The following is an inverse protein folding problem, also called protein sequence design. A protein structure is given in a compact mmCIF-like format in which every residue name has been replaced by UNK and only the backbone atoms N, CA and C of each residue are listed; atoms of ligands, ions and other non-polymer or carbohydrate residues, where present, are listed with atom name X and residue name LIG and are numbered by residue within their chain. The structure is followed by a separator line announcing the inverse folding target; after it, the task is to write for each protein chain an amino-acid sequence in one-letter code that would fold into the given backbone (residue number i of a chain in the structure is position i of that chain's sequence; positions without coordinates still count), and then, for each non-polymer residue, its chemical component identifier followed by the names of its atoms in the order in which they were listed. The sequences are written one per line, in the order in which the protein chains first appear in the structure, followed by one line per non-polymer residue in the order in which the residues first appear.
data_IF_088145248583
#
_entry.id   IF_088145248583
#
_cell.length_a   1.000
_cell.length_b   1.000
_cell.length_c   1.000
_cell.angle_alpha   90.00
_cell.angle_beta   90.00
_cell.angle_gamma   90.00
#
_symmetry.space_group_name_H-M   'P 1'
#
loop_
_entity.id
_entity.type
_entity.pdbx_description
1 polymer ?
2 non-polymer ?
3 water ?
#
# COMPACT_ATOMS: atom_id res chain seq x y z
N UNK A 4 -15.97 -10.61 16.46
CA UNK A 4 -15.31 -9.55 17.22
C UNK A 4 -13.83 -9.45 16.88
N UNK A 5 -13.38 -8.22 16.71
CA UNK A 5 -12.00 -7.83 16.39
C UNK A 5 -11.00 -7.93 17.56
N UNK A 6 -11.46 -7.98 18.84
CA UNK A 6 -10.54 -8.10 19.98
C UNK A 6 -10.05 -9.55 20.06
N UNK A 7 -8.71 -9.75 20.03
CA UNK A 7 -8.13 -11.08 20.16
C UNK A 7 -7.42 -11.15 21.50
N UNK A 8 -7.75 -12.17 22.28
CA UNK A 8 -7.18 -12.40 23.58
C UNK A 8 -5.73 -12.90 23.43
N UNK A 9 -4.78 -12.44 24.29
CA UNK A 9 -3.39 -12.96 24.19
C UNK A 9 -3.27 -14.48 24.26
N UNK A 10 -4.23 -15.17 24.91
CA UNK A 10 -4.22 -16.64 25.00
C UNK A 10 -4.62 -17.28 23.66
N UNK A 11 -5.18 -16.48 22.73
CA UNK A 11 -5.61 -16.98 21.42
C UNK A 11 -4.49 -16.88 20.36
N UNK A 12 -3.29 -16.45 20.78
CA UNK A 12 -2.14 -16.25 19.91
C UNK A 12 -0.91 -16.95 20.42
N UNK A 13 -0.15 -17.56 19.49
CA UNK A 13 1.14 -18.18 19.79
C UNK A 13 2.14 -17.63 18.79
N UNK A 14 3.27 -17.10 19.28
CA UNK A 14 4.34 -16.56 18.44
C UNK A 14 5.26 -17.75 18.13
N UNK A 15 5.54 -17.99 16.86
CA UNK A 15 6.30 -19.17 16.46
C UNK A 15 7.71 -18.85 15.94
N UNK A 16 7.86 -17.73 15.26
CA UNK A 16 9.13 -17.34 14.64
C UNK A 16 9.09 -15.85 14.40
N UNK A 17 10.21 -15.17 14.63
CA UNK A 17 10.35 -13.76 14.31
C UNK A 17 10.55 -13.71 12.80
N UNK A 18 9.69 -12.93 12.14
CA UNK A 18 9.73 -12.74 10.70
C UNK A 18 10.79 -11.65 10.41
N UNK A 19 10.61 -10.49 11.05
CA UNK A 19 11.52 -9.36 10.92
C UNK A 19 11.16 -8.18 11.80
N UNK A 20 11.71 -7.01 11.45
CA UNK A 20 11.47 -5.76 12.18
C UNK A 20 10.74 -4.78 11.30
N UNK A 21 9.56 -4.38 11.76
CA UNK A 21 8.73 -3.40 11.09
C UNK A 21 9.16 -2.00 11.49
N UNK A 22 8.40 -0.99 11.05
CA UNK A 22 8.66 0.41 11.39
C UNK A 22 8.36 0.66 12.87
N UNK A 23 7.24 0.12 13.37
CA UNK A 23 6.78 0.33 14.74
C UNK A 23 7.00 -0.84 15.71
N UNK A 24 7.91 -1.74 15.36
CA UNK A 24 8.22 -2.89 16.20
C UNK A 24 8.63 -4.13 15.45
N UNK A 25 8.17 -5.28 15.96
CA UNK A 25 8.47 -6.62 15.43
C UNK A 25 7.30 -7.24 14.68
N UNK A 26 7.63 -8.14 13.73
CA UNK A 26 6.66 -8.93 12.95
C UNK A 26 7.01 -10.41 13.21
N UNK A 27 6.02 -11.19 13.66
CA UNK A 27 6.20 -12.61 13.95
C UNK A 27 5.28 -13.46 13.13
N UNK A 28 5.71 -14.68 12.83
CA UNK A 28 4.85 -15.70 12.26
C UNK A 28 4.26 -16.37 13.51
N UNK A 29 2.96 -16.59 13.50
CA UNK A 29 2.30 -17.24 14.60
C UNK A 29 1.06 -17.99 14.17
N UNK A 30 0.33 -18.51 15.14
CA UNK A 30 -0.92 -19.20 14.92
C UNK A 30 -2.00 -18.49 15.72
N UNK A 31 -3.21 -18.39 15.13
CA UNK A 31 -4.35 -17.81 15.80
C UNK A 31 -5.31 -18.96 16.17
N UNK A 32 -5.67 -19.09 17.46
CA UNK A 32 -6.52 -20.17 17.97
C UNK A 32 -7.78 -20.44 17.16
N UNK A 33 -7.92 -21.71 16.71
CA UNK A 33 -9.01 -22.33 15.95
C UNK A 33 -9.27 -21.66 14.60
N UNK A 34 -8.29 -20.88 14.12
CA UNK A 34 -8.47 -20.10 12.90
C UNK A 34 -7.44 -20.35 11.82
N UNK A 35 -6.27 -19.68 11.90
CA UNK A 35 -5.24 -19.77 10.86
C UNK A 35 -3.84 -19.42 11.34
N UNK A 36 -2.86 -19.59 10.43
CA UNK A 36 -1.49 -19.14 10.58
C UNK A 36 -1.60 -17.64 10.35
N UNK A 37 -0.87 -16.83 11.13
CA UNK A 37 -0.99 -15.37 11.03
C UNK A 37 0.36 -14.64 11.08
N UNK A 38 0.34 -13.36 10.68
CA UNK A 38 1.49 -12.48 10.84
C UNK A 38 1.09 -11.54 11.97
N UNK A 39 1.90 -11.48 13.04
CA UNK A 39 1.55 -10.63 14.19
C UNK A 39 2.54 -9.48 14.29
N UNK A 40 2.02 -8.26 14.20
CA UNK A 40 2.80 -7.03 14.28
C UNK A 40 2.61 -6.40 15.63
N UNK A 41 3.70 -6.26 16.39
CA UNK A 41 3.73 -5.63 17.71
C UNK A 41 4.01 -4.14 17.48
N UNK A 42 3.15 -3.26 18.04
CA UNK A 42 3.22 -1.81 17.82
C UNK A 42 3.74 -1.10 19.04
N UNK A 43 4.84 -0.35 18.87
CA UNK A 43 5.51 0.41 19.92
C UNK A 43 4.56 1.47 20.47
N UNK A 44 4.48 1.60 21.82
CA UNK A 44 3.64 2.63 22.44
C UNK A 44 4.06 4.02 21.95
N UNK A 45 3.10 4.85 21.58
CA UNK A 45 3.37 6.20 21.08
C UNK A 45 3.47 6.31 19.58
N UNK A 46 3.59 5.16 18.87
CA UNK A 46 3.69 5.13 17.41
C UNK A 46 2.37 5.48 16.75
N UNK A 47 1.25 5.07 17.34
CA UNK A 47 -0.08 5.31 16.78
C UNK A 47 -1.12 5.67 17.84
N UNK A 48 -2.21 6.37 17.40
CA UNK A 48 -3.32 6.71 18.26
C UNK A 48 -4.15 5.44 18.31
N UNK A 49 -3.99 4.69 19.40
CA UNK A 49 -4.64 3.40 19.56
C UNK A 49 -6.13 3.57 19.75
N UNK A 50 -6.52 4.59 20.54
CA UNK A 50 -7.92 4.94 20.77
C UNK A 50 -8.67 5.27 19.48
N UNK A 51 -8.07 6.06 18.56
CA UNK A 51 -8.74 6.41 17.30
C UNK A 51 -8.83 5.18 16.42
N UNK A 52 -7.80 4.35 16.44
CA UNK A 52 -7.75 3.12 15.67
C UNK A 52 -8.86 2.15 16.10
N UNK A 53 -8.92 1.83 17.40
CA UNK A 53 -9.90 0.93 18.03
C UNK A 53 -11.36 1.32 17.72
N UNK A 54 -11.65 2.63 17.71
CA UNK A 54 -12.96 3.23 17.43
C UNK A 54 -13.53 2.82 16.07
N UNK A 55 -12.66 2.68 15.07
CA UNK A 55 -13.05 2.34 13.69
C UNK A 55 -13.06 0.85 13.38
N UNK A 56 -12.68 0.00 14.34
CA UNK A 56 -12.60 -1.46 14.18
C UNK A 56 -13.89 -2.10 13.72
N UNK A 57 -15.03 -1.80 14.37
CA UNK A 57 -16.34 -2.36 14.04
C UNK A 57 -16.68 -2.23 12.56
N UNK A 58 -16.53 -1.01 12.01
CA UNK A 58 -16.80 -0.68 10.61
C UNK A 58 -15.73 -1.28 9.69
N UNK A 59 -14.44 -0.95 9.94
CA UNK A 59 -13.28 -1.36 9.15
C UNK A 59 -13.06 -2.86 9.00
N UNK A 60 -13.47 -3.65 10.02
CA UNK A 60 -13.29 -5.10 10.00
C UNK A 60 -14.11 -5.79 8.92
N UNK A 61 -15.21 -5.15 8.47
CA UNK A 61 -16.12 -5.62 7.43
C UNK A 61 -15.50 -5.61 6.03
N UNK A 62 -14.44 -4.79 5.80
CA UNK A 62 -13.78 -4.76 4.48
C UNK A 62 -13.06 -6.09 4.27
N UNK A 63 -13.37 -6.75 3.14
CA UNK A 63 -12.82 -8.05 2.79
C UNK A 63 -12.86 -8.21 1.28
N UNK A 64 -11.70 -8.53 0.70
CA UNK A 64 -11.58 -8.72 -0.75
C UNK A 64 -10.37 -9.65 -0.96
N UNK A 65 -10.38 -10.53 -2.01
CA UNK A 65 -9.22 -11.40 -2.24
C UNK A 65 -7.91 -10.63 -2.47
N UNK A 66 -7.99 -9.33 -2.84
CA UNK A 66 -6.79 -8.55 -3.13
C UNK A 66 -6.45 -7.53 -2.03
N UNK A 67 -6.97 -7.75 -0.82
CA UNK A 67 -6.65 -6.94 0.34
C UNK A 67 -6.18 -7.90 1.42
N UNK A 68 -5.04 -7.56 2.08
CA UNK A 68 -4.51 -8.34 3.21
C UNK A 68 -5.54 -8.18 4.33
N UNK A 69 -6.08 -9.30 4.80
CA UNK A 69 -7.07 -9.27 5.88
C UNK A 69 -6.41 -8.99 7.24
N UNK A 70 -6.94 -7.97 7.95
CA UNK A 70 -6.49 -7.68 9.31
C UNK A 70 -7.56 -8.35 10.19
N UNK A 71 -7.23 -9.52 10.74
CA UNK A 71 -8.10 -10.36 11.56
C UNK A 71 -8.58 -9.73 12.86
N UNK A 72 -7.69 -8.98 13.51
CA UNK A 72 -8.01 -8.31 14.76
C UNK A 72 -6.84 -7.70 15.48
N UNK A 73 -7.11 -7.19 16.71
CA UNK A 73 -6.15 -6.50 17.56
C UNK A 73 -6.07 -7.15 18.96
N UNK A 74 -4.84 -7.41 19.43
CA UNK A 74 -4.61 -7.91 20.79
C UNK A 74 -4.26 -6.69 21.60
N UNK A 75 -5.15 -6.29 22.50
CA UNK A 75 -4.93 -5.06 23.26
C UNK A 75 -4.94 -5.16 24.80
N UNK A 76 -4.94 -6.39 25.36
CA UNK A 76 -4.93 -6.61 26.82
C UNK A 76 -3.86 -5.78 27.54
N UNK A 77 -2.60 -5.87 27.08
CA UNK A 77 -1.50 -5.08 27.63
C UNK A 77 -0.60 -4.54 26.55
N UNK A 78 0.05 -3.41 26.87
CA UNK A 78 0.98 -2.70 26.03
C UNK A 78 2.28 -3.51 25.91
N UNK A 79 2.86 -3.67 24.70
CA UNK A 79 2.44 -3.09 23.41
C UNK A 79 1.30 -3.88 22.76
N UNK A 80 0.43 -3.19 22.02
CA UNK A 80 -0.68 -3.88 21.35
C UNK A 80 -0.19 -4.62 20.10
N UNK A 81 -0.97 -5.63 19.65
CA UNK A 81 -0.64 -6.43 18.48
C UNK A 81 -1.71 -6.32 17.40
N UNK A 82 -1.30 -6.34 16.13
CA UNK A 82 -2.21 -6.35 14.98
C UNK A 82 -2.02 -7.73 14.37
N UNK A 83 -3.13 -8.45 14.14
CA UNK A 83 -3.09 -9.83 13.65
C UNK A 83 -3.58 -9.87 12.19
N UNK A 84 -2.67 -10.18 11.28
CA UNK A 84 -2.90 -10.21 9.84
C UNK A 84 -2.85 -11.59 9.24
N UNK A 85 -3.48 -11.70 8.07
CA UNK A 85 -3.41 -12.78 7.12
C UNK A 85 -1.89 -12.95 6.83
N UNK A 86 -1.38 -14.19 6.82
CA UNK A 86 0.05 -14.38 6.54
C UNK A 86 0.35 -14.36 5.05
N UNK A 87 1.29 -13.52 4.64
CA UNK A 87 1.66 -13.32 3.23
C UNK A 87 3.08 -13.85 3.07
N UNK A 88 3.20 -15.11 2.65
CA UNK A 88 4.46 -15.86 2.57
C UNK A 88 5.66 -15.26 1.85
N UNK A 89 5.44 -14.37 0.85
CA UNK A 89 6.56 -13.77 0.11
C UNK A 89 6.98 -12.36 0.50
N UNK A 90 6.43 -11.83 1.61
CA UNK A 90 6.77 -10.53 2.13
C UNK A 90 6.29 -9.37 1.30
N UNK A 91 6.94 -8.21 1.45
CA UNK A 91 6.52 -7.02 0.73
C UNK A 91 6.95 -6.98 -0.73
N UNK A 92 6.08 -6.38 -1.58
CA UNK A 92 6.30 -6.29 -3.02
C UNK A 92 7.60 -5.58 -3.42
N UNK A 93 7.98 -4.50 -2.72
CA UNK A 93 9.21 -3.74 -3.04
C UNK A 93 10.47 -4.66 -3.00
N UNK A 94 10.70 -5.39 -1.87
CA UNK A 94 11.79 -6.37 -1.71
C UNK A 94 11.66 -7.54 -2.70
N UNK A 95 10.43 -8.02 -2.95
CA UNK A 95 10.16 -9.11 -3.88
C UNK A 95 10.61 -8.73 -5.32
N UNK A 96 10.24 -7.54 -5.79
CA UNK A 96 10.62 -7.08 -7.12
C UNK A 96 12.15 -7.00 -7.24
N UNK A 97 12.81 -6.38 -6.24
CA UNK A 97 14.26 -6.18 -6.12
C UNK A 97 15.09 -7.46 -6.15
N UNK A 98 14.67 -8.50 -5.40
CA UNK A 98 15.38 -9.78 -5.35
C UNK A 98 15.15 -10.67 -6.60
N UNK A 99 13.98 -10.53 -7.26
CA UNK A 99 13.64 -11.31 -8.45
C UNK A 99 13.87 -10.54 -9.78
N UNK A 100 14.51 -9.36 -9.72
CA UNK A 100 14.82 -8.51 -10.89
C UNK A 100 15.49 -9.32 -12.02
N UNK A 101 14.97 -9.20 -13.25
CA UNK A 101 15.47 -9.93 -14.41
C UNK A 101 14.78 -11.27 -14.66
N UNK A 102 13.88 -11.67 -13.73
CA UNK A 102 13.13 -12.95 -13.83
C UNK A 102 11.64 -12.73 -14.03
N UNK A 103 11.22 -11.50 -14.27
CA UNK A 103 9.82 -11.16 -14.47
C UNK A 103 9.45 -11.00 -15.93
N UNK A 104 8.42 -11.73 -16.38
CA UNK A 104 7.83 -11.59 -17.72
C UNK A 104 6.96 -10.34 -17.63
N UNK A 105 6.80 -9.58 -18.72
CA UNK A 105 6.01 -8.34 -18.73
C UNK A 105 4.56 -8.57 -18.28
N UNK A 106 4.01 -9.75 -18.64
CA UNK A 106 2.65 -10.13 -18.26
C UNK A 106 2.50 -10.32 -16.75
N UNK A 107 3.55 -10.83 -16.06
CA UNK A 107 3.53 -11.04 -14.61
C UNK A 107 3.49 -9.65 -13.91
N UNK A 108 4.27 -8.69 -14.40
CA UNK A 108 4.34 -7.32 -13.84
C UNK A 108 3.00 -6.64 -14.02
N UNK A 109 2.38 -6.80 -15.21
CA UNK A 109 1.05 -6.26 -15.46
C UNK A 109 0.02 -6.90 -14.52
N UNK A 110 0.09 -8.22 -14.33
CA UNK A 110 -0.79 -8.98 -13.43
C UNK A 110 -0.71 -8.49 -11.99
N UNK A 111 0.52 -8.16 -11.53
CA UNK A 111 0.76 -7.57 -10.22
C UNK A 111 0.04 -6.20 -10.12
N UNK A 112 0.09 -5.38 -11.20
CA UNK A 112 -0.60 -4.07 -11.25
C UNK A 112 -2.10 -4.29 -11.22
N UNK A 113 -2.57 -5.35 -11.93
CA UNK A 113 -3.99 -5.73 -11.95
C UNK A 113 -4.53 -6.14 -10.59
N UNK A 114 -3.75 -6.91 -9.82
CA UNK A 114 -4.10 -7.36 -8.46
C UNK A 114 -4.32 -6.12 -7.56
N UNK A 115 -3.34 -5.19 -7.55
CA UNK A 115 -3.40 -3.95 -6.76
C UNK A 115 -4.60 -3.12 -7.21
N UNK A 116 -4.78 -2.93 -8.54
CA UNK A 116 -5.90 -2.16 -9.10
C UNK A 116 -7.28 -2.67 -8.64
N UNK A 117 -7.45 -4.01 -8.64
CA UNK A 117 -8.68 -4.67 -8.24
C UNK A 117 -8.94 -4.41 -6.72
N UNK A 118 -7.91 -4.54 -5.89
CA UNK A 118 -7.98 -4.25 -4.46
C UNK A 118 -8.32 -2.79 -4.19
N UNK A 119 -7.72 -1.88 -4.96
CA UNK A 119 -7.99 -0.45 -4.86
C UNK A 119 -9.39 -0.10 -5.39
N UNK A 120 -9.90 -0.82 -6.42
CA UNK A 120 -11.24 -0.55 -6.96
C UNK A 120 -12.31 -0.93 -5.91
N UNK A 121 -12.04 -1.98 -5.12
CA UNK A 121 -12.90 -2.40 -4.00
C UNK A 121 -12.91 -1.29 -2.92
N UNK A 122 -11.72 -0.76 -2.53
CA UNK A 122 -11.59 0.31 -1.53
C UNK A 122 -12.28 1.58 -2.01
N UNK A 123 -12.03 1.96 -3.28
CA UNK A 123 -12.66 3.13 -3.91
C UNK A 123 -14.21 3.04 -3.84
N UNK A 124 -14.78 1.86 -4.22
CA UNK A 124 -16.23 1.59 -4.16
C UNK A 124 -16.72 1.67 -2.70
N UNK A 125 -15.88 1.22 -1.73
CA UNK A 125 -16.20 1.27 -0.30
C UNK A 125 -15.97 2.66 0.31
N UNK A 126 -15.45 3.62 -0.49
CA UNK A 126 -15.13 4.99 -0.07
C UNK A 126 -14.05 5.03 1.02
N UNK A 127 -13.04 4.13 0.88
CA UNK A 127 -11.94 4.07 1.82
C UNK A 127 -10.71 4.55 1.05
N UNK A 128 -10.02 5.59 1.58
CA UNK A 128 -8.82 6.15 0.95
C UNK A 128 -7.58 5.50 1.61
N UNK A 129 -6.66 4.95 0.80
CA UNK A 129 -5.44 4.33 1.33
C UNK A 129 -4.57 5.38 2.00
N UNK A 130 -4.17 6.44 1.24
CA UNK A 130 -3.36 7.61 1.64
C UNK A 130 -1.86 7.47 1.43
N UNK A 131 -1.37 6.22 1.33
CA UNK A 131 0.06 5.99 1.17
C UNK A 131 0.29 4.68 0.43
N UNK A 132 -0.38 4.52 -0.72
CA UNK A 132 -0.24 3.31 -1.53
C UNK A 132 1.14 3.34 -2.22
N UNK A 133 1.92 2.28 -1.97
CA UNK A 133 3.28 2.11 -2.50
C UNK A 133 3.59 0.64 -2.54
N UNK A 134 4.60 0.21 -3.34
CA UNK A 134 4.97 -1.22 -3.41
C UNK A 134 5.36 -1.76 -2.01
N UNK A 135 6.02 -0.92 -1.16
CA UNK A 135 6.40 -1.27 0.24
C UNK A 135 5.19 -1.69 1.11
N UNK A 136 3.98 -1.22 0.75
CA UNK A 136 2.71 -1.47 1.44
C UNK A 136 1.92 -2.63 0.84
N UNK A 137 2.39 -3.16 -0.27
CA UNK A 137 1.76 -4.31 -0.91
C UNK A 137 2.51 -5.57 -0.53
N UNK A 138 1.76 -6.66 -0.37
CA UNK A 138 2.31 -7.94 0.05
C UNK A 138 2.06 -9.02 -0.98
N UNK A 139 3.01 -9.97 -1.07
CA UNK A 139 3.05 -11.08 -2.03
C UNK A 139 2.69 -12.38 -1.31
N UNK A 140 1.65 -13.04 -1.77
CA UNK A 140 1.19 -14.25 -1.14
C UNK A 140 1.31 -15.48 -1.99
N UNK A 141 0.33 -16.39 -1.80
CA UNK A 141 0.21 -17.68 -2.47
C UNK A 141 0.09 -17.49 -3.98
N UNK A 142 1.05 -18.08 -4.71
CA UNK A 142 1.17 -18.07 -6.16
C UNK A 142 1.33 -16.67 -6.75
N UNK A 143 2.20 -15.85 -6.13
CA UNK A 143 2.55 -14.48 -6.54
C UNK A 143 1.37 -13.51 -6.51
N UNK A 144 0.29 -13.83 -5.76
CA UNK A 144 -0.84 -12.90 -5.66
C UNK A 144 -0.42 -11.63 -4.89
N UNK A 145 -0.81 -10.45 -5.40
CA UNK A 145 -0.49 -9.20 -4.73
C UNK A 145 -1.71 -8.70 -3.98
N UNK A 146 -1.50 -8.32 -2.71
CA UNK A 146 -2.60 -7.78 -1.90
C UNK A 146 -2.22 -6.43 -1.32
N UNK A 147 -3.18 -5.50 -1.29
CA UNK A 147 -2.96 -4.15 -0.72
C UNK A 147 -3.12 -4.25 0.81
N UNK A 148 -2.30 -3.51 1.56
CA UNK A 148 -2.34 -3.50 3.02
C UNK A 148 -2.06 -2.09 3.55
N UNK A 149 -2.31 -1.87 4.87
CA UNK A 149 -2.08 -0.63 5.63
C UNK A 149 -2.88 0.56 5.11
N UNK A 150 -4.03 0.31 4.48
CA UNK A 150 -4.87 1.39 3.98
C UNK A 150 -5.45 2.15 5.16
N UNK A 151 -5.38 3.48 5.08
CA UNK A 151 -5.87 4.40 6.09
C UNK A 151 -5.00 4.59 7.32
N UNK A 152 -3.87 3.84 7.43
CA UNK A 152 -2.98 3.83 8.58
C UNK A 152 -2.35 5.18 8.97
N UNK A 153 -1.95 5.99 7.96
CA UNK A 153 -1.38 7.32 8.19
C UNK A 153 -2.32 8.28 8.97
N UNK A 154 -3.63 7.96 9.06
CA UNK A 154 -4.58 8.74 9.86
C UNK A 154 -4.35 8.53 11.37
N UNK A 155 -3.64 7.44 11.75
CA UNK A 155 -3.38 7.09 13.14
C UNK A 155 -1.92 7.28 13.54
N UNK A 156 -1.02 7.43 12.55
CA UNK A 156 0.43 7.60 12.76
C UNK A 156 0.70 8.89 13.56
N UNK A 157 1.40 8.74 14.70
CA UNK A 157 1.69 9.89 15.57
C UNK A 157 2.90 10.75 15.21
N UNK A 158 3.75 10.30 14.29
CA UNK A 158 4.92 11.08 13.84
C UNK A 158 4.51 12.12 12.79
N UNK A 159 4.42 13.38 13.23
CA UNK A 159 4.11 14.55 12.38
C UNK A 159 5.10 14.74 11.22
N UNK A 160 6.34 14.22 11.33
CA UNK A 160 7.31 14.35 10.22
C UNK A 160 6.91 13.45 9.04
N UNK A 161 6.02 12.47 9.27
CA UNK A 161 5.55 11.58 8.21
C UNK A 161 4.16 11.99 7.72
N UNK A 162 3.30 12.45 8.62
CA UNK A 162 1.91 12.77 8.31
C UNK A 162 1.67 14.15 7.74
N UNK A 163 2.49 15.13 8.09
CA UNK A 163 2.33 16.51 7.63
C UNK A 163 2.99 16.67 6.26
N UNK A 164 2.33 17.40 5.34
CA UNK A 164 2.85 17.63 3.99
C UNK A 164 4.21 18.36 4.01
N UNK A 165 4.43 19.19 5.04
CA UNK A 165 5.69 19.92 5.26
C UNK A 165 6.66 19.11 6.18
N UNK A 166 6.30 17.88 6.52
CA UNK A 166 7.09 16.99 7.36
C UNK A 166 8.34 16.50 6.66
N UNK A 167 9.48 16.40 7.39
CA UNK A 167 10.78 15.96 6.84
C UNK A 167 10.76 14.58 6.19
N UNK A 168 9.89 13.67 6.68
CA UNK A 168 9.75 12.29 6.19
C UNK A 168 8.45 12.06 5.39
N UNK A 169 7.76 13.15 4.98
CA UNK A 169 6.51 13.01 4.22
C UNK A 169 6.73 12.21 2.92
N UNK A 170 5.95 11.12 2.69
CA UNK A 170 6.16 10.29 1.49
C UNK A 170 5.76 10.99 0.19
N UNK A 171 6.43 12.11 -0.13
CA UNK A 171 6.15 12.96 -1.30
C UNK A 171 6.23 12.23 -2.66
N UNK A 172 7.12 11.21 -2.78
CA UNK A 172 7.31 10.42 -4.01
C UNK A 172 6.02 9.76 -4.56
N UNK A 173 5.04 9.47 -3.69
CA UNK A 173 3.77 8.83 -4.08
C UNK A 173 2.59 9.83 -3.96
N UNK A 174 2.90 11.09 -3.62
CA UNK A 174 1.86 12.11 -3.43
C UNK A 174 1.51 12.89 -4.70
N UNK A 175 0.19 13.04 -4.94
CA UNK A 175 -0.38 13.88 -5.99
C UNK A 175 -0.15 15.34 -5.56
N UNK A 176 -0.18 16.34 -6.48
CA UNK A 176 0.05 17.73 -6.07
C UNK A 176 -0.90 18.26 -5.00
N UNK A 177 -2.23 17.92 -5.05
CA UNK A 177 -3.15 18.38 -4.02
C UNK A 177 -2.87 17.72 -2.66
N UNK A 178 -2.22 16.53 -2.66
CA UNK A 178 -1.82 15.88 -1.40
C UNK A 178 -0.56 16.58 -0.84
N UNK A 179 0.51 16.73 -1.66
CA UNK A 179 1.73 17.40 -1.19
C UNK A 179 1.53 18.89 -0.86
N UNK A 180 0.51 19.53 -1.46
CA UNK A 180 0.23 20.93 -1.20
C UNK A 180 -0.74 21.14 -0.06
N UNK A 181 -1.86 20.38 -0.05
CA UNK A 181 -2.94 20.62 0.93
C UNK A 181 -3.46 19.43 1.70
N UNK A 182 -2.80 18.26 1.59
CA UNK A 182 -3.26 17.03 2.21
C UNK A 182 -4.71 16.72 1.80
N UNK A 183 -5.01 16.97 0.51
CA UNK A 183 -6.35 16.78 -0.04
C UNK A 183 -6.48 15.34 -0.60
N UNK A 184 -6.72 14.40 0.31
CA UNK A 184 -6.83 12.96 0.02
C UNK A 184 -8.19 12.57 -0.56
N UNK A 185 -8.16 11.69 -1.59
CA UNK A 185 -9.31 11.12 -2.27
C UNK A 185 -8.84 9.82 -2.95
N UNK A 186 -9.78 9.05 -3.53
CA UNK A 186 -9.41 7.87 -4.31
C UNK A 186 -8.59 8.35 -5.56
N UNK A 187 -8.78 9.62 -6.00
CA UNK A 187 -8.00 10.21 -7.12
C UNK A 187 -6.55 10.49 -6.75
N UNK A 188 -6.30 10.83 -5.48
CA UNK A 188 -4.92 10.97 -5.02
C UNK A 188 -4.29 9.59 -4.87
N UNK A 189 -5.08 8.56 -4.49
CA UNK A 189 -4.62 7.16 -4.46
C UNK A 189 -4.29 6.70 -5.89
N UNK A 190 -5.04 7.20 -6.91
CA UNK A 190 -4.79 6.85 -8.32
C UNK A 190 -3.40 7.34 -8.75
N UNK A 191 -3.05 8.57 -8.36
CA UNK A 191 -1.72 9.11 -8.59
C UNK A 191 -0.65 8.18 -7.96
N UNK A 192 -0.84 7.76 -6.67
CA UNK A 192 0.11 6.85 -5.97
C UNK A 192 0.16 5.50 -6.72
N UNK A 193 -1.00 5.06 -7.26
CA UNK A 193 -1.05 3.81 -8.01
C UNK A 193 -0.16 3.87 -9.24
N UNK A 194 -0.13 5.03 -9.93
CA UNK A 194 0.72 5.25 -11.09
C UNK A 194 2.19 5.08 -10.73
N UNK A 195 2.59 5.64 -9.58
CA UNK A 195 3.97 5.55 -9.06
C UNK A 195 4.25 4.06 -8.74
N UNK A 196 3.30 3.38 -8.09
CA UNK A 196 3.39 1.95 -7.77
C UNK A 196 3.59 1.15 -9.10
N UNK A 197 2.83 1.50 -10.18
CA UNK A 197 2.98 0.82 -11.50
C UNK A 197 4.42 0.98 -12.02
N UNK A 198 4.98 2.19 -11.87
CA UNK A 198 6.36 2.51 -12.24
C UNK A 198 7.32 1.65 -11.41
N UNK A 199 7.05 1.51 -10.09
CA UNK A 199 7.87 0.69 -9.18
C UNK A 199 7.89 -0.78 -9.64
N UNK A 200 6.71 -1.34 -9.98
CA UNK A 200 6.54 -2.73 -10.46
C UNK A 200 7.31 -2.89 -11.79
N UNK A 201 7.00 -2.07 -12.81
CA UNK A 201 7.65 -2.18 -14.12
C UNK A 201 9.17 -1.91 -14.14
N UNK A 202 9.69 -1.16 -13.13
CA UNK A 202 11.14 -0.86 -12.97
C UNK A 202 11.83 -1.92 -12.10
N UNK A 203 11.06 -2.95 -11.72
CA UNK A 203 11.49 -4.09 -10.91
C UNK A 203 11.97 -3.66 -9.54
N UNK A 204 11.23 -2.73 -8.94
CA UNK A 204 11.49 -2.22 -7.60
C UNK A 204 12.50 -1.11 -7.45
N UNK A 205 12.75 -0.32 -8.53
CA UNK A 205 13.62 0.85 -8.40
C UNK A 205 12.89 1.90 -7.55
N UNK A 206 13.65 2.78 -6.88
CA UNK A 206 13.08 3.86 -6.05
C UNK A 206 12.68 5.00 -6.98
N UNK A 207 11.41 5.49 -6.92
CA UNK A 207 11.05 6.65 -7.76
C UNK A 207 11.74 7.94 -7.29
N UNK A 208 12.24 8.76 -8.26
CA UNK A 208 12.91 10.04 -8.03
C UNK A 208 14.09 9.92 -7.03
N UNK A 209 14.89 8.85 -7.18
CA UNK A 209 16.05 8.53 -6.34
C UNK A 209 17.04 9.70 -6.21
N UNK A 210 17.24 10.42 -7.30
CA UNK A 210 18.17 11.55 -7.40
C UNK A 210 17.62 12.90 -6.92
N UNK A 211 16.47 12.90 -6.19
CA UNK A 211 15.82 14.14 -5.77
C UNK A 211 15.39 14.21 -4.32
N UNK A 212 15.54 15.40 -3.72
CA UNK A 212 15.08 15.68 -2.35
C UNK A 212 13.57 15.96 -2.45
N UNK A 213 12.85 16.01 -1.31
CA UNK A 213 11.41 16.26 -1.24
C UNK A 213 10.98 17.51 -2.00
N UNK A 214 11.62 18.67 -1.73
CA UNK A 214 11.27 19.93 -2.40
C UNK A 214 11.59 19.88 -3.89
N UNK A 215 12.59 19.07 -4.27
CA UNK A 215 12.95 18.90 -5.68
C UNK A 215 11.87 18.09 -6.42
N UNK A 216 11.26 17.08 -5.75
CA UNK A 216 10.17 16.28 -6.34
C UNK A 216 8.97 17.21 -6.60
N UNK A 217 8.59 18.00 -5.58
CA UNK A 217 7.50 19.00 -5.64
C UNK A 217 7.73 19.97 -6.79
N UNK A 218 8.95 20.54 -6.91
CA UNK A 218 9.27 21.46 -8.00
C UNK A 218 9.19 20.80 -9.37
N UNK A 219 9.75 19.57 -9.51
CA UNK A 219 9.74 18.83 -10.77
C UNK A 219 8.32 18.52 -11.21
N UNK A 220 7.51 17.93 -10.30
CA UNK A 220 6.11 17.58 -10.57
C UNK A 220 5.27 18.81 -10.96
N UNK A 221 5.43 19.92 -10.21
CA UNK A 221 4.71 21.19 -10.45
C UNK A 221 5.06 21.80 -11.79
N UNK A 222 6.28 21.51 -12.30
CA UNK A 222 6.75 22.05 -13.57
C UNK A 222 6.59 21.05 -14.72
N UNK A 223 5.87 19.96 -14.48
CA UNK A 223 5.56 19.01 -15.54
C UNK A 223 6.41 17.75 -15.66
N UNK A 224 7.47 17.59 -14.83
CA UNK A 224 8.29 16.37 -14.89
C UNK A 224 7.46 15.17 -14.48
N UNK A 225 7.67 14.04 -15.19
CA UNK A 225 7.03 12.78 -14.83
C UNK A 225 8.08 11.68 -14.91
N UNK A 226 7.89 10.59 -14.14
CA UNK A 226 8.80 9.44 -14.15
C UNK A 226 8.94 8.86 -15.55
N UNK A 227 10.19 8.61 -15.98
CA UNK A 227 10.54 8.06 -17.30
C UNK A 227 9.93 6.67 -17.51
N UNK A 228 9.66 6.29 -18.77
CA UNK A 228 9.10 4.95 -19.04
C UNK A 228 10.07 3.85 -18.65
N UNK A 229 9.66 2.90 -17.76
CA UNK A 229 10.54 1.76 -17.49
C UNK A 229 10.64 0.91 -18.77
N UNK A 230 11.80 0.27 -18.97
CA UNK A 230 12.08 -0.56 -20.15
C UNK A 230 10.99 -1.62 -20.35
N UNK A 231 10.51 -2.24 -19.25
CA UNK A 231 9.51 -3.32 -19.32
C UNK A 231 8.09 -2.86 -19.51
N UNK A 232 7.82 -1.55 -19.38
CA UNK A 232 6.49 -1.02 -19.62
C UNK A 232 6.28 -0.71 -21.10
N UNK A 233 5.22 -1.29 -21.70
CA UNK A 233 4.92 -1.04 -23.11
C UNK A 233 4.42 0.40 -23.20
N UNK A 234 4.36 0.98 -24.38
CA UNK A 234 3.86 2.36 -24.48
C UNK A 234 2.42 2.51 -23.99
N UNK A 235 1.60 1.44 -24.15
CA UNK A 235 0.19 1.43 -23.70
C UNK A 235 0.11 1.47 -22.19
N UNK A 236 1.03 0.75 -21.51
CA UNK A 236 1.10 0.71 -20.06
C UNK A 236 1.52 2.10 -19.54
N UNK A 237 2.58 2.68 -20.15
CA UNK A 237 3.08 4.01 -19.81
C UNK A 237 2.02 5.09 -19.98
N UNK A 238 1.15 5.00 -21.00
CA UNK A 238 0.06 5.96 -21.22
C UNK A 238 -0.88 5.94 -19.99
N UNK A 239 -1.28 4.73 -19.50
CA UNK A 239 -2.09 4.54 -18.28
C UNK A 239 -1.39 5.19 -17.08
N UNK A 240 -0.07 4.93 -16.93
CA UNK A 240 0.76 5.53 -15.86
C UNK A 240 0.62 7.05 -15.90
N UNK A 241 0.80 7.66 -17.10
CA UNK A 241 0.67 9.12 -17.23
C UNK A 241 -0.70 9.63 -16.91
N UNK A 242 -1.75 8.81 -17.17
CA UNK A 242 -3.14 9.21 -16.87
C UNK A 242 -3.33 9.33 -15.36
N UNK A 243 -2.63 8.47 -14.58
CA UNK A 243 -2.67 8.53 -13.13
C UNK A 243 -2.00 9.82 -12.67
N UNK A 244 -1.01 10.32 -13.44
CA UNK A 244 -0.26 11.52 -13.06
C UNK A 244 -0.76 12.82 -13.64
N UNK A 245 -2.04 12.92 -13.92
CA UNK A 245 -2.58 14.19 -14.35
C UNK A 245 -2.64 15.14 -13.19
N UNK A 246 -2.29 16.40 -13.44
CA UNK A 246 -2.28 17.40 -12.39
C UNK A 246 -3.61 17.54 -11.66
N UNK A 247 -4.72 17.61 -12.39
CA UNK A 247 -6.03 17.74 -11.77
C UNK A 247 -6.57 16.37 -11.40
N UNK A 248 -6.99 16.13 -10.13
CA UNK A 248 -7.58 14.82 -9.78
C UNK A 248 -8.77 14.42 -10.66
N UNK A 249 -9.60 15.39 -11.08
CA UNK A 249 -10.78 15.15 -11.94
C UNK A 249 -10.40 14.51 -13.27
N UNK A 250 -9.21 14.83 -13.81
CA UNK A 250 -8.74 14.29 -15.10
C UNK A 250 -8.15 12.88 -14.97
N UNK A 251 -7.93 12.42 -13.73
CA UNK A 251 -7.37 11.08 -13.50
C UNK A 251 -8.47 10.05 -13.63
N UNK A 252 -8.21 8.87 -14.21
CA UNK A 252 -9.26 7.86 -14.27
C UNK A 252 -9.53 7.34 -12.85
N UNK A 253 -10.75 6.86 -12.61
CA UNK A 253 -11.08 6.21 -11.35
C UNK A 253 -10.44 4.80 -11.37
N UNK A 254 -10.30 4.12 -10.20
CA UNK A 254 -9.77 2.75 -10.16
C UNK A 254 -10.67 1.81 -10.95
N UNK A 255 -12.00 2.04 -10.94
CA UNK A 255 -12.93 1.20 -11.72
C UNK A 255 -12.63 1.33 -13.23
N UNK A 256 -12.24 2.54 -13.69
CA UNK A 256 -11.88 2.77 -15.10
C UNK A 256 -10.52 2.13 -15.42
N UNK A 257 -9.51 2.34 -14.55
CA UNK A 257 -8.16 1.76 -14.71
C UNK A 257 -8.26 0.23 -14.82
N UNK A 258 -9.07 -0.42 -13.95
CA UNK A 258 -9.23 -1.88 -13.93
C UNK A 258 -9.67 -2.44 -15.28
N UNK A 259 -10.72 -1.84 -15.91
CA UNK A 259 -11.19 -2.22 -17.23
C UNK A 259 -10.10 -2.00 -18.28
N UNK A 260 -9.40 -0.86 -18.22
CA UNK A 260 -8.35 -0.50 -19.19
C UNK A 260 -7.14 -1.43 -19.09
N UNK A 261 -6.70 -1.73 -17.87
CA UNK A 261 -5.57 -2.63 -17.63
C UNK A 261 -5.92 -4.09 -17.97
N UNK A 262 -7.18 -4.52 -17.70
CA UNK A 262 -7.61 -5.89 -18.03
C UNK A 262 -7.67 -6.08 -19.55
N UNK A 263 -8.16 -5.07 -20.30
CA UNK A 263 -8.19 -5.11 -21.75
C UNK A 263 -6.78 -5.27 -22.35
N UNK A 264 -5.79 -4.58 -21.76
CA UNK A 264 -4.39 -4.67 -22.18
C UNK A 264 -3.84 -6.05 -21.90
N UNK A 265 -4.05 -6.58 -20.68
CA UNK A 265 -3.57 -7.91 -20.26
C UNK A 265 -4.13 -9.05 -21.09
N UNK A 266 -5.47 -9.08 -21.28
CA UNK A 266 -6.23 -10.11 -21.98
C UNK A 266 -6.15 -9.97 -23.50
N UNK A 267 -5.45 -8.90 -23.97
CA UNK A 267 -5.13 -8.47 -25.34
C UNK A 267 -6.27 -7.81 -26.11
X LIG B 1 -8.04 -1.91 8.27
X LIG B 1 -9.04 -2.80 8.09
X LIG B 1 -8.47 -3.86 7.44
X LIG B 1 -7.07 -3.61 7.21
X LIG B 1 -6.82 -2.34 7.74
X LIG B 1 -6.21 -4.48 6.57
X LIG B 1 -4.85 -4.18 6.42
X LIG B 1 -4.06 -5.17 5.84
X LIG B 1 -4.34 -3.10 6.77
X LIG B 1 -9.21 -5.06 7.04
X LIG B 1 -10.58 -5.04 7.16
X LIG B 1 -8.63 -6.06 6.58
X LIG B 1 -8.24 -0.63 8.89
X LIG B 1 -7.98 0.49 8.13
X LIG B 1 -8.16 1.76 8.72
X LIG B 1 -8.59 1.88 10.01
X LIG B 1 -8.64 -0.55 10.26
X LIG B 1 -8.81 0.73 10.80
X LIG B 1 -9.21 0.88 12.16
X LIG B 1 -9.44 -0.22 12.92
X LIG B 1 -9.26 -1.51 12.36
X LIG B 1 -8.87 -1.70 11.06
X LIG B 1 -9.49 -2.50 13.27
X LIG B 1 -9.64 -3.81 12.78
X LIG B 1 -5.91 -1.74 7.80
X LIG B 1 -6.60 -5.37 6.26
X LIG B 1 -4.40 -6.07 5.58
X LIG B 1 -3.08 -5.00 5.74
X LIG B 1 -11.12 -5.84 6.90
X LIG B 1 -11.07 -4.24 7.52
X LIG B 1 -7.67 0.40 7.10
X LIG B 1 -7.96 2.65 8.10
X LIG B 1 -8.78 2.87 10.43
X LIG B 1 -9.34 1.87 12.57
X LIG B 1 -9.76 -0.14 13.98
X LIG B 1 -8.71 -2.70 10.65
X LIG B 1 -10.39 -3.90 11.98
X LIG B 1 -9.98 -4.36 13.66
X LIG B 1 -8.68 -4.24 12.43
X LIG C 1 6.39 -10.44 5.87
X LIG C 1 6.55 -9.11 5.76
X LIG C 1 5.34 -8.56 6.09
X LIG C 1 4.39 -9.59 6.38
X LIG C 1 5.08 -10.80 6.24
X LIG C 1 3.07 -9.37 6.72
X LIG C 1 2.08 -10.36 6.49
X LIG C 1 0.76 -9.97 6.64
X LIG C 1 2.36 -11.53 6.21
X LIG C 1 5.10 -7.11 6.11
X LIG C 1 6.08 -6.28 5.63
X LIG C 1 4.04 -6.63 6.55
X LIG C 1 7.43 -11.36 5.50
X LIG C 1 7.05 -12.52 4.87
X LIG C 1 8.04 -13.44 4.44
X LIG C 1 9.37 -13.16 4.62
X LIG C 1 8.80 -11.07 5.78
X LIG C 1 9.77 -11.97 5.29
X LIG C 1 11.15 -11.72 5.48
X LIG C 1 11.56 -10.62 6.18
X LIG C 1 10.58 -9.75 6.73
X LIG C 1 9.23 -9.95 6.53
X LIG C 1 11.13 -8.74 7.45
X LIG C 1 10.26 -7.78 8.01
X LIG C 1 4.75 -11.83 6.40
X LIG C 1 2.81 -8.43 7.00
X LIG C 1 0.47 -9.03 6.86
X LIG C 1 0.04 -10.66 6.52
X LIG C 1 5.95 -5.29 5.61
X LIG C 1 6.95 -6.63 5.24
X LIG C 1 6.01 -12.76 4.66
X LIG C 1 7.72 -14.37 3.96
X LIG C 1 10.13 -13.85 4.25
X LIG C 1 11.87 -12.41 5.07
X LIG C 1 12.63 -10.41 6.33
X LIG C 1 8.50 -9.28 6.98
X LIG C 1 9.67 -7.24 7.25
X LIG C 1 10.94 -7.08 8.50
X LIG C 1 9.58 -8.20 8.77
#
# INVERSE_FOLDING_TARGET
GSGKWVIDPSELTFVQEIGSGQFGLVHLGYWLNKDKVAIKTIREGAMSEEDFIEEAEVMMKLSHPKLVQLYGVCLEQAPICLVFEFMEHGCLSDYLRTQRGLFAAETLLGMCLDVCEGMAYLEEACVIHRDLAARNCLVGENQVIKVSDFGMTRFVLDDQYTSSTGTKFPVKWASPEVFSFSRYSSKSDVWSFGVLMWEVFSEGKIPYENRSNSEVVEDISTGFRLYKPRLASTHVYQIMNHCWRERPEDRPAFSRLLRQLAEIAESGL
M0Z N1 N2 C1 C2 C3 N3 C4 N4 O1 C5 N5 O2 C6 C7 C8 C9 C10 C11 C12 C13 C14 C15 O3 C16 H1 H2 H4 H3 H5 H6 H7 H8 H9 H10 H11 H12 H14 H13 H15
M0Z N1 N2 C1 C2 C3 N3 C4 N4 O1 C5 N5 O2 C6 C7 C8 C9 C10 C11 C12 C13 C14 C15 O3 C16 H1 H2 H4 H3 H5 H6 H7 H8 H9 H10 H11 H12 H14 H13 H15
#
